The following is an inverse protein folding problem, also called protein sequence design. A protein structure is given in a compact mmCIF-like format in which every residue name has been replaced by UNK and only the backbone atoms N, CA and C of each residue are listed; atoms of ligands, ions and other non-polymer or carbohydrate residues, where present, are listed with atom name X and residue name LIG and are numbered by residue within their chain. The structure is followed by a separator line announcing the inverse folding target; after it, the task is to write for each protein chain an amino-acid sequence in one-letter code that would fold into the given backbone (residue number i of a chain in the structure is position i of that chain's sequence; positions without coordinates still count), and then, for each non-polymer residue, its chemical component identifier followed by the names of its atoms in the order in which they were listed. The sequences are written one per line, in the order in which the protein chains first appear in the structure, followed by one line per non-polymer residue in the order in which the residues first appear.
data_IF_577393845085
#
_entry.id   IF_577393845085
#
_cell.length_a   1.000
_cell.length_b   1.000
_cell.length_c   1.000
_cell.angle_alpha   90.00
_cell.angle_beta   90.00
_cell.angle_gamma   90.00
#
_symmetry.space_group_name_H-M   'P 1'
#
loop_
_entity.id
_entity.type
_entity.pdbx_description
1 polymer ?
#
# COMPACT_ATOMS: atom_id res chain seq x y z
N UNK A 1 -7.79 1.72 -9.22
CA UNK A 1 -7.09 2.73 -9.15
C UNK A 1 -7.50 4.33 -9.27
N UNK A 2 -7.31 5.04 -7.89
CA UNK A 2 -8.22 6.01 -7.42
C UNK A 2 -6.73 7.21 -7.35
N UNK A 3 -7.12 8.00 -8.17
CA UNK A 3 -6.31 8.89 -8.38
C UNK A 3 -6.70 10.37 -7.83
N UNK A 4 -6.22 10.90 -6.36
CA UNK A 4 -6.27 12.80 -5.87
C UNK A 4 -4.59 12.98 -6.17
N UNK A 5 -5.20 14.39 -6.18
CA UNK A 5 -4.25 15.25 -7.04
C UNK A 5 -2.33 14.82 -5.88
N UNK A 6 -1.76 14.06 -6.35
CA UNK A 6 -0.15 13.12 -5.82
C UNK A 6 -0.80 12.11 -5.40
N UNK A 7 -1.89 11.55 -5.39
CA UNK A 7 -1.90 9.78 -4.83
C UNK A 7 -1.91 9.15 -5.47
N UNK A 8 -1.71 7.69 -6.11
CA UNK A 8 -2.21 6.59 -6.59
C UNK A 8 -2.01 5.54 -5.41
N UNK A 9 -3.70 5.00 -5.57
CA UNK A 9 -4.08 4.21 -4.54
C UNK A 9 -4.17 2.41 -5.41
N UNK A 10 -3.54 1.58 -5.02
CA UNK A 10 -3.30 -0.01 -5.36
C UNK A 10 -4.32 -0.61 -4.38
N UNK A 11 -5.36 -0.83 -5.01
CA UNK A 11 -6.40 -2.20 -4.41
C UNK A 11 -6.33 -3.68 -4.78
N UNK A 12 -5.90 -4.72 -3.78
CA UNK A 12 -5.69 -5.82 -4.36
C UNK A 12 -6.74 -6.88 -3.71
N UNK A 13 -7.82 -7.08 -4.74
CA UNK A 13 -8.80 -8.22 -4.03
C UNK A 13 -9.11 -8.95 -4.11
N UNK A 14 -7.46 -9.82 -4.05
CA UNK A 14 -6.83 -11.23 -4.10
C UNK A 14 -7.31 -11.94 -2.84
N UNK A 15 -7.30 -13.31 -2.81
CA UNK A 15 -7.33 -13.85 -1.53
C UNK A 15 -5.71 -14.69 -0.80
N UNK A 16 -4.74 -13.94 -1.80
CA UNK A 16 -3.95 -14.39 -1.33
C UNK A 16 -2.89 -13.14 -1.28
N UNK A 17 -1.54 -13.77 -0.33
CA UNK A 17 -0.58 -12.15 0.00
C UNK A 17 0.04 -11.65 -1.01
N UNK A 18 -0.36 -10.34 -1.32
CA UNK A 18 0.34 -9.44 -1.89
C UNK A 18 1.68 -9.64 -1.65
N UNK A 19 2.49 -10.14 -3.34
CA UNK A 19 3.80 -10.06 -3.46
C UNK A 19 4.78 -9.09 -3.33
N UNK A 20 6.03 -8.87 -3.03
CA UNK A 20 7.05 -8.20 -3.22
C UNK A 20 7.12 -7.34 -4.57
N UNK A 21 6.76 -8.34 -5.67
CA UNK A 21 6.97 -7.56 -7.26
C UNK A 21 5.45 -6.69 -7.36
N UNK A 22 4.69 -6.60 -6.65
CA UNK A 22 3.19 -5.95 -6.69
C UNK A 22 3.68 -4.58 -5.72
N UNK A 23 4.45 -4.84 -4.70
CA UNK A 23 4.68 -3.91 -3.48
C UNK A 23 5.52 -2.87 -5.00
N UNK A 24 6.91 -3.64 -5.68
CA UNK A 24 7.77 -2.89 -6.39
C UNK A 24 7.12 -1.80 -7.30
N UNK A 25 6.34 -2.88 -7.93
CA UNK A 25 5.54 -2.38 -8.98
C UNK A 25 4.86 -0.78 -8.83
N UNK A 26 3.93 -0.81 -7.67
CA UNK A 26 3.17 0.06 -7.14
C UNK A 26 4.24 1.33 -7.11
N UNK A 27 5.31 1.45 -6.43
CA UNK A 27 6.34 2.17 -5.85
C UNK A 27 7.32 2.49 -7.31
N UNK A 28 7.46 2.09 -7.95
CA UNK A 28 8.37 2.76 -9.26
C UNK A 28 6.91 3.23 -10.08
N UNK A 29 5.80 3.12 -10.15
CA UNK A 29 4.77 3.83 -10.94
C UNK A 29 4.51 5.01 -10.50
N UNK A 30 4.38 5.25 -8.68
CA UNK A 30 3.71 6.42 -8.46
C UNK A 30 5.34 7.30 -8.46
N UNK A 31 6.68 6.99 -7.93
CA UNK A 31 7.72 7.46 -8.17
C UNK A 31 7.78 7.56 -9.77
N UNK A 32 7.40 7.26 -10.53
CA UNK A 32 7.46 7.92 -12.32
C UNK A 32 6.56 9.14 -12.40
N UNK A 33 5.22 8.86 -11.65
CA UNK A 33 4.24 9.58 -11.96
C UNK A 33 4.38 11.10 -10.63
N UNK A 34 5.86 10.86 -10.20
CA UNK A 34 5.89 12.33 -9.11
C UNK A 34 4.72 12.16 -7.82
N UNK A 35 3.67 11.11 -7.18
CA UNK A 35 3.08 10.71 -6.49
C UNK A 35 3.52 9.93 -5.44
N UNK A 36 2.58 9.99 -4.25
CA UNK A 36 2.87 8.92 -3.22
C UNK A 36 1.85 7.68 -3.69
N UNK A 37 2.18 6.49 -3.39
CA UNK A 37 1.69 5.25 -4.12
C UNK A 37 0.95 4.68 -2.52
N UNK A 38 -0.05 4.67 -2.39
CA UNK A 38 -0.89 3.99 -1.29
C UNK A 38 -0.89 2.20 -1.41
N UNK A 39 -0.72 1.28 -0.60
CA UNK A 39 -1.39 0.00 -1.20
C UNK A 39 -2.84 -0.64 -0.16
N UNK A 40 -4.09 -0.98 -0.51
CA UNK A 40 -5.07 -1.86 -0.36
C UNK A 40 -4.28 -3.06 -0.54
N UNK A 41 -4.60 -4.21 0.41
CA UNK A 41 -5.07 -5.81 0.32
C UNK A 41 -6.15 -6.21 1.25
N UNK A 42 -6.58 -7.07 0.69
CA UNK A 42 -7.49 -7.78 0.97
C UNK A 42 -6.95 -9.22 2.25
N UNK A 43 -6.13 -9.61 1.63
CA UNK A 43 -5.37 -11.39 2.32
C UNK A 43 -4.02 -10.76 2.55
N UNK A 44 -3.72 -9.25 3.16
CA UNK A 44 -2.60 -8.81 3.57
C UNK A 44 -0.76 -9.05 2.67
N UNK A 45 0.23 -8.97 3.24
CA UNK A 45 1.31 -8.49 2.59
C UNK A 45 2.23 -10.26 2.75
N UNK A 46 3.17 -10.27 2.01
CA UNK A 46 4.11 -11.29 2.54
C UNK A 46 5.34 -10.38 2.91
N UNK A 47 5.90 -11.06 4.21
CA UNK A 47 7.16 -10.22 4.88
C UNK A 47 7.77 -9.49 3.97
N UNK A 48 8.28 -10.48 3.30
CA UNK A 48 9.38 -9.54 2.28
C UNK A 48 8.80 -8.30 1.67
N UNK A 49 7.53 -8.52 1.63
CA UNK A 49 6.84 -7.35 0.55
C UNK A 49 6.42 -6.21 1.59
N UNK A 50 6.32 -6.49 2.73
CA UNK A 50 6.08 -5.39 4.20
C UNK A 50 7.25 -4.68 4.21
N UNK A 51 8.62 -5.23 4.51
CA UNK A 51 9.78 -5.28 4.62
C UNK A 51 10.30 -4.40 3.15
N UNK A 52 10.04 -4.32 2.35
CA UNK A 52 10.61 -3.39 1.44
C UNK A 52 8.99 -2.46 1.17
N UNK A 53 8.33 -2.73 1.53
CA UNK A 53 7.54 -1.11 2.18
C UNK A 53 7.81 -0.15 2.67
N UNK A 54 8.32 -0.61 4.02
CA UNK A 54 9.37 0.21 4.74
C UNK A 54 10.36 0.82 4.67
N UNK A 55 11.01 -0.17 4.24
CA UNK A 55 12.46 0.34 3.28
C UNK A 55 12.18 1.50 2.17
N UNK A 56 11.07 1.37 1.35
CA UNK A 56 10.45 2.52 0.69
C UNK A 56 9.81 3.38 1.16
N UNK A 57 9.30 4.10 2.27
CA UNK A 57 8.05 4.66 2.64
C UNK A 57 6.98 4.08 1.93
N UNK A 58 6.69 3.27 1.95
CA UNK A 58 5.09 2.75 1.04
C UNK A 58 4.18 2.59 1.99
N UNK A 59 3.15 3.56 2.44
CA UNK A 59 1.97 2.89 2.88
C UNK A 59 1.11 1.41 2.42
N UNK A 60 1.25 0.72 3.77
CA UNK A 60 0.36 -0.26 3.36
C UNK A 60 -1.13 -0.62 4.42
N UNK A 61 -2.29 -0.87 3.90
CA UNK A 61 -3.15 -1.13 4.46
C UNK A 61 -3.89 -2.46 4.01
N UNK A 62 -4.20 -3.41 5.41
CA UNK A 62 -5.25 -4.31 5.27
C UNK A 62 -6.78 -3.87 5.18
N UNK A 63 -7.58 -3.87 4.02
CA UNK A 63 -9.05 -3.89 4.21
C UNK A 63 -9.62 -5.52 4.50
N UNK A 64 -10.36 -5.14 5.66
CA UNK A 64 -11.57 -6.07 6.06
C UNK A 64 -12.68 -6.58 5.19
N UNK A 65 -13.68 -7.48 4.94
CA UNK A 65 -14.98 -7.39 4.24
C UNK A 65 -15.84 -6.02 4.92
N UNK A 66 -15.38 -5.25 6.32
CA UNK A 66 -16.23 -4.38 6.68
C UNK A 66 -15.91 -2.77 5.88
N UNK A 67 -14.92 -2.97 5.17
CA UNK A 67 -14.36 -1.96 4.17
C UNK A 67 -13.43 -0.79 5.18
N UNK A 68 -13.27 -1.17 6.38
CA UNK A 68 -12.04 -0.16 7.39
C UNK A 68 -10.97 -0.64 7.06
N UNK A 69 -10.44 0.20 6.17
CA UNK A 69 -8.67 0.13 6.13
C UNK A 69 -7.71 -0.19 7.23
N UNK A 70 -6.59 -0.83 7.84
CA UNK A 70 -6.25 -0.81 9.28
C UNK A 70 -4.31 -0.68 8.50
N UNK A 71 -3.65 0.15 8.76
CA UNK A 71 -2.57 0.26 8.60
C UNK A 71 -1.60 -0.82 9.31
N UNK A 72 -0.83 -1.31 8.25
CA UNK A 72 0.11 -2.44 8.97
C UNK A 72 1.76 -2.17 8.66
N UNK A 73 1.71 -1.04 8.24
CA UNK A 73 3.44 -0.34 8.29
C UNK A 73 3.71 0.85 9.06
N UNK A 74 4.24 1.38 9.20
CA UNK A 74 4.97 2.35 10.08
C UNK A 74 4.47 3.57 9.05
N UNK A 75 5.23 3.90 7.72
CA UNK A 75 4.49 5.07 6.89
C UNK A 75 2.93 5.12 6.72
N UNK A 76 2.25 3.26 6.79
CA UNK A 76 0.61 3.92 7.11
C UNK A 76 0.22 4.19 8.54
N UNK A 77 0.75 4.18 9.19
CA UNK A 77 0.36 4.65 10.65
C UNK A 77 0.83 6.22 10.52
N UNK A 78 1.96 6.73 10.21
CA UNK A 78 2.09 7.81 9.86
C UNK A 78 1.66 8.75 9.07
N UNK A 79 0.60 8.46 7.72
CA UNK A 79 -0.13 8.58 7.19
C UNK A 79 -1.97 8.73 8.13
N UNK A 80 -1.99 7.93 8.26
CA UNK A 80 -3.32 7.82 9.30
C UNK A 80 -3.09 8.64 10.64
N UNK A 81 -2.10 9.11 11.41
CA UNK A 81 -1.72 10.04 11.89
C UNK A 81 -2.03 11.39 11.72
N UNK A 82 -1.49 11.44 10.52
CA UNK A 82 -1.59 12.86 9.44
C UNK A 82 -2.88 13.93 9.24
N UNK A 83 -3.87 12.63 9.09
CA UNK A 83 -4.80 12.65 8.77
C UNK A 83 -5.88 13.58 9.76
#
# INVERSE_FOLDING_TARGET
DLRADGLIARVDSSTRPTTLRAVETLWLNALGASATGVFFSLAGYATDARARADGVGLPLFVVDLTGAPRPVNGPADELVSTG
#
